data_IF_760849499621
#
_entry.id   IF_760849499621
#
_cell.length_a   1.000
_cell.length_b   1.000
_cell.length_c   1.000
_cell.angle_alpha   90.00
_cell.angle_beta   90.00
_cell.angle_gamma   90.00
#
_symmetry.space_group_name_H-M   'P 1'
#
loop_
_entity.id
_entity.type
_entity.pdbx_description
1 polymer ?
#
# COMPACT_ATOMS: atom_id res chain seq x y z
N UNK A 1 -14.50 11.51 -2.11
CA UNK A 1 -14.56 9.98 -1.55
C UNK A 1 -13.67 8.56 -2.13
N UNK A 2 -13.09 7.93 -1.51
CA UNK A 2 -11.92 7.06 -1.60
C UNK A 2 -12.47 5.82 -1.12
N UNK A 3 -12.47 4.70 -2.26
CA UNK A 3 -12.10 3.31 -1.76
C UNK A 3 -10.72 2.89 -1.70
N UNK A 4 -10.23 2.18 -0.94
CA UNK A 4 -9.01 2.19 -0.71
C UNK A 4 -8.93 0.58 -0.46
N UNK A 5 -8.27 -0.03 -1.38
CA UNK A 5 -8.09 -1.92 -0.78
C UNK A 5 -6.08 -1.80 -1.16
N UNK A 6 -5.78 -3.29 -0.46
CA UNK A 6 -4.59 -3.78 0.46
C UNK A 6 -3.84 -3.85 -1.19
N UNK A 7 -3.33 -4.77 -0.99
CA UNK A 7 -1.55 -5.67 -1.61
C UNK A 7 -2.27 -6.01 -2.50
N UNK A 8 -1.81 -5.91 -4.34
CA UNK A 8 -2.69 -6.89 -5.29
C UNK A 8 -1.33 -8.31 -5.22
N UNK A 9 -0.69 -7.97 -5.28
CA UNK A 9 0.75 -9.07 -5.28
C UNK A 9 0.47 -10.17 -6.67
N UNK A 10 0.36 -9.48 -8.02
CA UNK A 10 -0.39 -10.29 -9.11
C UNK A 10 -1.82 -10.47 -9.11
N UNK A 11 -2.23 -10.29 -8.08
CA UNK A 11 -3.45 -11.01 -8.14
C UNK A 11 -4.85 -10.21 -9.00
N UNK A 12 -4.76 -10.54 -10.06
CA UNK A 12 -5.49 -9.60 -11.49
C UNK A 12 -7.12 -9.65 -11.08
N UNK A 13 -7.24 -11.09 -10.63
CA UNK A 13 -8.79 -11.40 -10.57
C UNK A 13 -9.06 -10.26 -9.09
N UNK A 14 -8.45 -10.26 -8.32
CA UNK A 14 -8.67 -9.10 -7.28
C UNK A 14 -9.15 -8.06 -7.88
N UNK A 15 -7.86 -7.33 -8.36
CA UNK A 15 -7.73 -6.04 -9.33
C UNK A 15 -8.87 -5.53 -10.17
N UNK A 16 -9.28 -6.40 -10.47
CA UNK A 16 -10.53 -6.69 -11.50
C UNK A 16 -12.10 -6.81 -10.82
N UNK A 17 -11.82 -7.43 -9.71
CA UNK A 17 -13.12 -7.03 -8.54
C UNK A 17 -13.20 -5.83 -8.29
N UNK A 18 -12.11 -5.31 -7.64
CA UNK A 18 -11.80 -3.73 -6.94
C UNK A 18 -12.32 -2.95 -7.85
N UNK A 19 -11.95 -2.74 -8.88
CA UNK A 19 -11.73 -1.64 -10.25
C UNK A 19 -13.41 -2.11 -10.47
N UNK A 20 -13.83 -2.99 -10.55
CA UNK A 20 -15.41 -2.94 -10.86
C UNK A 20 -16.42 -2.55 -10.25
N UNK A 21 -16.13 -2.11 -8.91
CA UNK A 21 -16.38 -2.16 -7.23
C UNK A 21 -16.96 -0.67 -7.58
N UNK A 22 -18.11 -0.38 -7.90
CA UNK A 22 -18.14 1.62 -7.22
C UNK A 22 -17.32 2.26 -8.46
N UNK A 23 -17.95 2.09 -9.58
CA UNK A 23 -16.67 2.66 -10.69
C UNK A 23 -16.18 3.71 -11.02
N UNK A 24 -17.36 4.70 -10.26
CA UNK A 24 -17.94 5.79 -10.46
C UNK A 24 -16.80 6.79 -9.33
N UNK A 25 -16.23 5.97 -8.28
CA UNK A 25 -15.22 6.23 -7.15
C UNK A 25 -13.98 6.19 -7.43
N UNK A 26 -13.25 7.15 -6.87
CA UNK A 26 -11.74 7.31 -6.67
C UNK A 26 -11.55 5.65 -5.80
N UNK A 27 -10.56 4.90 -6.90
CA UNK A 27 -9.94 3.56 -6.46
C UNK A 27 -8.49 3.84 -6.11
N UNK A 28 -7.77 3.50 -4.41
CA UNK A 28 -7.02 3.48 -4.33
C UNK A 28 -6.24 2.60 -3.86
N UNK A 29 -4.43 1.97 -4.63
CA UNK A 29 -4.38 0.40 -4.14
C UNK A 29 -3.13 1.11 -2.91
N UNK A 30 -2.98 0.28 -1.89
CA UNK A 30 -1.92 0.60 -0.53
C UNK A 30 -0.51 0.13 -1.49
N UNK A 31 -0.63 0.05 -2.66
CA UNK A 31 1.39 -0.56 -3.37
C UNK A 31 1.22 -2.25 -3.50
N UNK A 32 2.35 -2.55 -3.62
CA UNK A 32 2.81 -4.15 -4.00
C UNK A 32 2.05 -4.40 -4.52
N UNK A 33 1.80 -3.66 -6.21
CA UNK A 33 1.47 -4.28 -7.36
C UNK A 33 2.49 -5.40 -8.18
N UNK A 34 3.51 -5.32 -7.51
CA UNK A 34 4.48 -6.22 -7.89
C UNK A 34 5.18 -7.27 -7.08
N UNK A 35 5.95 -8.15 -7.50
CA UNK A 35 6.33 -9.40 -6.82
C UNK A 35 5.06 -10.24 -6.57
N UNK A 36 5.42 -11.11 -6.18
CA UNK A 36 4.58 -12.28 -6.00
C UNK A 36 5.21 -13.68 -5.29
N UNK A 37 4.95 -14.20 -4.11
CA UNK A 37 5.10 -15.41 -4.33
C UNK A 37 3.88 -16.25 -5.03
N UNK A 38 3.47 -16.31 -5.73
CA UNK A 38 2.31 -17.42 -6.27
C UNK A 38 2.13 -17.12 -7.43
N UNK A 39 2.21 -16.00 -7.92
CA UNK A 39 1.40 -15.27 -9.30
C UNK A 39 3.10 -15.38 -10.21
N UNK A 40 2.68 -16.17 -11.39
CA UNK A 40 3.86 -15.84 -12.04
C UNK A 40 4.52 -14.52 -12.74
N UNK A 41 5.17 -14.59 -13.52
CA UNK A 41 5.72 -12.89 -14.11
C UNK A 41 4.75 -12.39 -15.17
N UNK A 42 3.89 -13.93 -16.28
CA UNK A 42 3.01 -13.31 -16.75
C UNK A 42 1.96 -12.43 -16.05
N UNK A 43 1.23 -13.18 -14.84
CA UNK A 43 -0.06 -13.01 -13.74
C UNK A 43 0.44 -11.51 -13.39
N UNK A 44 1.97 -11.21 -12.96
CA UNK A 44 2.12 -9.85 -12.18
C UNK A 44 2.04 -8.66 -13.47
N UNK A 45 2.58 -9.03 -14.45
CA UNK A 45 2.95 -7.84 -15.47
C UNK A 45 1.12 -8.14 -16.35
N UNK A 46 0.07 -9.10 -16.50
CA UNK A 46 -1.44 -8.65 -16.64
C UNK A 46 -1.77 -7.91 -15.63
N UNK A 47 -1.64 -7.98 -14.56
CA UNK A 47 -2.36 -7.36 -13.11
C UNK A 47 -1.64 -6.01 -13.84
N UNK A 48 -0.43 -5.89 -13.54
CA UNK A 48 -0.16 -4.02 -13.71
C UNK A 48 -0.43 -3.29 -15.04
N UNK A 49 -0.31 -3.94 -16.03
CA UNK A 49 -1.30 -3.71 -17.31
C UNK A 49 -2.78 -2.96 -17.42
N UNK A 50 -3.59 -3.95 -16.30
CA UNK A 50 -4.93 -3.56 -15.97
C UNK A 50 -4.70 -1.99 -14.80
N UNK A 51 -3.91 -1.69 -14.17
CA UNK A 51 -4.06 -0.99 -13.38
C UNK A 51 -3.35 0.10 -14.17
N UNK A 52 -2.17 0.22 -14.87
CA UNK A 52 -1.74 0.79 -15.93
C UNK A 52 -3.31 1.73 -16.88
N UNK A 53 -3.98 0.89 -17.01
CA UNK A 53 -5.38 1.22 -17.67
C UNK A 53 -6.52 1.39 -17.48
N UNK A 54 -6.41 1.25 -16.31
CA UNK A 54 -7.52 1.90 -15.18
C UNK A 54 -7.35 3.79 -14.46
N UNK A 55 -8.42 4.36 -13.94
CA UNK A 55 -7.82 5.21 -13.38
C UNK A 55 -7.64 5.77 -11.95
N UNK A 56 -7.18 4.27 -11.54
CA UNK A 56 -6.79 3.85 -10.14
C UNK A 56 -5.63 4.27 -9.40
N UNK A 57 -5.26 4.35 -8.65
CA UNK A 57 -4.01 5.49 -8.18
C UNK A 57 -3.24 4.16 -7.29
N UNK A 58 -1.90 4.14 -7.06
CA UNK A 58 -1.15 3.58 -5.82
C UNK A 58 -0.55 4.60 -4.89
N UNK A 59 -0.55 3.90 -3.71
CA UNK A 59 1.02 4.35 -2.71
C UNK A 59 2.20 3.57 -3.05
N UNK A 60 3.13 4.38 -3.01
CA UNK A 60 4.92 3.60 -3.90
C UNK A 60 4.74 3.10 -1.98
N UNK A 61 5.22 1.90 -2.49
CA UNK A 61 5.41 0.20 -1.65
C UNK A 61 6.77 0.23 -1.61
N UNK A 62 7.54 -1.16 -0.44
CA UNK A 62 8.56 -1.52 -0.64
C UNK A 62 8.96 -2.89 -1.86
N UNK A 63 7.91 -3.49 -2.43
CA UNK A 63 7.99 -3.75 -3.64
C UNK A 63 7.94 -3.27 -4.63
N UNK A 64 7.49 -1.94 -4.78
CA UNK A 64 7.29 -1.56 -5.95
C UNK A 64 8.47 -0.60 -6.72
N UNK A 65 9.24 0.05 -5.39
CA UNK A 65 10.01 0.62 -5.23
C UNK A 65 11.30 0.15 -5.90
N UNK A 66 11.73 -0.86 -5.62
CA UNK A 66 12.64 -1.78 -6.18
C UNK A 66 13.24 -1.85 -7.06
N UNK A 67 11.85 -1.87 -7.68
CA UNK A 67 12.09 -1.68 -9.78
C UNK A 67 12.23 0.26 -10.29
N UNK A 68 12.51 0.73 -9.54
CA UNK A 68 13.01 2.28 -10.08
C UNK A 68 14.46 2.08 -10.17
N UNK A 69 14.53 3.01 -11.58
CA UNK A 69 16.05 3.03 -12.35
C UNK A 69 17.38 3.09 -11.41
N UNK A 70 16.94 4.14 -10.38
CA UNK A 70 17.83 4.21 -9.29
C UNK A 70 17.33 4.33 -7.71
N UNK A 71 17.08 2.96 -7.26
CA UNK A 71 16.83 2.38 -6.30
C UNK A 71 17.77 1.93 -5.76
N UNK A 72 17.58 2.63 -4.21
CA UNK A 72 19.44 2.42 -2.95
C UNK A 72 19.25 0.72 -2.99
N UNK A 73 20.09 0.92 -3.24
CA UNK A 73 20.39 -0.58 -2.57
C UNK A 73 20.02 -1.15 -1.31
N UNK A 74 20.27 -0.57 -0.52
CA UNK A 74 19.56 -0.59 0.82
C UNK A 74 18.18 -0.86 1.11
N UNK A 75 17.52 -0.50 -0.09
CA UNK A 75 15.80 -0.50 0.16
C UNK A 75 15.55 -1.66 -1.05
N UNK A 76 16.52 -2.43 -1.27
CA UNK A 76 16.35 -3.92 -1.85
C UNK A 76 15.74 -4.48 -0.57
N UNK A 77 14.23 -5.33 -1.63
CA UNK A 77 13.24 -6.17 -0.17
C UNK A 77 13.87 -7.62 -0.77
N UNK A 78 13.52 -8.61 0.03
CA UNK A 78 13.49 -9.88 -0.47
C UNK A 78 12.21 -10.36 -1.21
N UNK A 79 12.75 -11.32 -2.39
CA UNK A 79 11.82 -11.89 -3.12
C UNK A 79 11.63 -11.11 -4.38
N UNK A 80 12.26 -9.78 -4.28
CA UNK A 80 11.94 -8.92 -5.71
C UNK A 80 12.25 -10.41 -7.28
N UNK A 81 11.70 -9.84 -7.85
CA UNK A 81 12.35 -10.44 -9.47
C UNK A 81 13.00 -9.93 -10.34
N UNK A 82 14.25 -10.53 -11.20
CA UNK A 82 15.11 -9.93 -12.02
C UNK A 82 14.12 -9.73 -13.51
N UNK A 83 12.96 -9.34 -13.50
CA UNK A 83 12.61 -9.46 -14.71
C UNK A 83 12.59 -8.08 -15.36
N UNK A 84 13.51 -7.35 -16.47
CA UNK A 84 13.36 -6.26 -16.78
C UNK A 84 12.35 -5.47 -17.09
N UNK A 85 11.18 -6.06 -17.51
CA UNK A 85 10.00 -5.75 -18.20
C UNK A 85 9.40 -5.29 -16.57
N UNK A 86 9.60 -5.44 -15.26
CA UNK A 86 8.77 -4.66 -14.30
C UNK A 86 8.96 -3.30 -13.79
N UNK A 87 10.85 -2.91 -14.17
CA UNK A 87 11.39 -1.88 -14.33
C UNK A 87 11.04 -0.69 -15.59
N UNK A 88 10.53 -1.53 -16.27
CA UNK A 88 9.55 -0.66 -17.24
C UNK A 88 8.22 -0.27 -17.33
N UNK A 89 7.64 -1.22 -16.57
CA UNK A 89 6.41 -0.97 -16.30
C UNK A 89 6.02 0.15 -14.87
N UNK A 90 6.38 -0.28 -13.84
CA UNK A 90 7.04 0.88 -12.72
C UNK A 90 7.26 2.05 -13.53
N UNK A 91 8.71 2.47 -14.09
CA UNK A 91 8.73 3.98 -14.63
C UNK A 91 8.07 4.14 -15.52
N UNK A 92 7.55 3.48 -16.36
CA UNK A 92 6.76 4.04 -17.21
C UNK A 92 4.95 4.91 -16.71
N UNK A 93 5.13 4.41 -15.17
CA UNK A 93 3.92 4.66 -14.53
C UNK A 93 3.81 5.12 -12.89
N UNK A 94 4.90 6.31 -12.77
CA UNK A 94 4.95 6.95 -11.61
C UNK A 94 4.20 8.06 -11.71
N UNK A 95 3.34 8.74 -12.90
CA UNK A 95 2.27 9.35 -12.83
C UNK A 95 1.05 9.27 -11.69
N UNK A 96 0.90 7.66 -11.74
CA UNK A 96 0.07 6.74 -10.73
C UNK A 96 -0.06 6.85 -9.01
N UNK A 97 1.37 7.00 -9.09
CA UNK A 97 2.11 6.88 -7.85
C UNK A 97 2.58 7.81 -6.80
N UNK A 98 1.88 7.89 -5.13
CA UNK A 98 2.13 8.92 -4.33
C UNK A 98 3.10 7.89 -3.15
N UNK A 99 3.53 9.15 -2.64
CA UNK A 99 4.22 8.16 -1.27
C UNK A 99 3.26 8.07 -0.07
N UNK A 100 1.94 8.99 -0.96
CA UNK A 100 0.83 9.10 0.16
C UNK A 100 -0.22 9.68 0.06
N UNK A 101 -1.89 9.57 0.25
CA UNK A 101 -2.89 10.49 -0.02
C UNK A 101 -3.31 11.06 1.88
N UNK A 102 -4.10 11.75 0.82
CA UNK A 102 -5.22 12.56 1.89
C UNK A 102 -6.42 12.40 1.74
N UNK A 103 -7.84 11.65 2.53
CA UNK A 103 -8.75 11.39 1.54
C UNK A 103 -10.00 11.18 2.93
N UNK A 104 -10.63 12.58 3.16
CA UNK A 104 -11.84 12.75 3.91
C UNK A 104 -11.41 12.06 5.28
N UNK A 105 -10.11 12.77 5.91
CA UNK A 105 -9.12 12.97 6.82
C UNK A 105 -8.77 11.90 7.10
N UNK A 106 -8.29 10.74 6.33
CA UNK A 106 -7.83 9.52 6.89
C UNK A 106 -6.33 9.74 5.59
N UNK A 107 -5.24 9.75 6.02
CA UNK A 107 -3.78 9.46 5.54
C UNK A 107 -3.95 8.01 4.87
N UNK A 108 -3.42 8.09 3.87
CA UNK A 108 -3.41 6.57 2.84
C UNK A 108 -2.18 6.20 2.80
N UNK A 109 -1.48 5.01 3.08
CA UNK A 109 0.23 5.31 2.90
C UNK A 109 0.32 3.76 2.63
N UNK A 110 1.84 3.06 2.10
CA UNK A 110 1.96 1.67 2.44
C UNK A 110 1.75 0.87 3.68
N UNK A 111 2.80 1.19 4.34
CA UNK A 111 2.69 0.54 5.64
C UNK A 111 2.16 1.49 6.62
N UNK A 112 1.87 2.08 6.79
CA UNK A 112 1.52 3.30 8.02
C UNK A 112 2.47 4.21 8.54
N UNK A 113 2.63 5.05 9.14
CA UNK A 113 3.26 5.68 10.18
C UNK A 113 3.31 6.07 11.55
N UNK A 114 4.46 5.60 11.84
CA UNK A 114 4.48 4.92 13.30
C UNK A 114 4.72 6.50 14.10
N UNK A 115 4.88 6.53 15.79
CA UNK A 115 4.38 8.18 16.33
C UNK A 115 5.49 9.13 16.36
N UNK A 116 7.05 7.88 16.39
CA UNK A 116 8.06 8.52 16.29
C UNK A 116 8.01 9.89 14.80
N UNK A 117 7.69 9.59 13.73
CA UNK A 117 7.50 10.69 12.56
C UNK A 117 6.38 11.08 12.41
N UNK A 118 5.40 10.51 12.80
CA UNK A 118 3.84 11.54 12.92
C UNK A 118 3.64 12.42 13.52
N UNK A 119 3.97 12.29 15.18
CA UNK A 119 3.56 13.11 15.86
C UNK A 119 4.81 14.50 15.79
N UNK A 120 5.56 14.86 14.91
CA UNK A 120 6.15 15.72 14.44
C UNK A 120 5.67 16.69 13.64
N UNK A 121 4.27 16.40 13.18
CA UNK A 121 3.02 17.23 12.06
C UNK A 121 1.98 17.17 12.83
N UNK A 122 1.41 18.70 12.98
CA UNK A 122 0.34 18.67 13.40
C UNK A 122 -1.13 17.97 12.77
N UNK A 123 -0.74 18.29 11.08
CA UNK A 123 -1.77 17.55 10.18
C UNK A 123 -1.43 16.33 9.42
N UNK A 124 -2.65 16.25 8.79
CA UNK A 124 -2.44 15.17 7.91
C UNK A 124 -1.50 15.58 6.30
N UNK A 125 -2.09 17.15 6.11
CA UNK A 125 -1.76 17.60 4.95
C UNK A 125 0.55 18.04 4.55
N UNK A 126 0.74 18.31 6.12
CA UNK A 126 2.19 18.45 6.18
C UNK A 126 2.85 17.39 6.37
N UNK A 127 2.31 16.24 7.10
CA UNK A 127 2.70 14.78 7.07
C UNK A 127 2.66 14.36 5.75
N UNK A 128 1.67 14.18 4.82
CA UNK A 128 1.63 13.75 3.83
C UNK A 128 2.07 14.45 2.55
N UNK A 129 2.71 15.80 2.56
CA UNK A 129 3.81 16.07 2.20
C UNK A 129 5.47 15.74 2.17
N UNK A 130 5.82 16.25 3.25
CA UNK A 130 6.43 15.07 3.98
C UNK A 130 7.04 14.09 3.12
N UNK A 131 6.03 13.20 3.21
CA UNK A 131 6.31 11.72 2.80
C UNK A 131 6.13 11.91 0.99
N UNK A 132 5.58 12.57 0.86
CA UNK A 132 5.73 12.66 -0.80
C UNK A 132 6.90 13.44 -1.12
N UNK A 133 7.18 14.55 -0.97
CA UNK A 133 8.43 14.41 -0.96
C UNK A 133 9.99 14.34 -1.24
N UNK A 134 9.67 13.40 0.01
CA UNK A 134 11.03 12.58 0.31
C UNK A 134 11.28 11.09 -0.27
N UNK A 135 9.99 10.89 -1.30
CA UNK A 135 9.86 9.91 -2.16
C UNK A 135 10.14 10.28 -3.41
N UNK A 136 9.24 11.37 -3.52
CA UNK A 136 9.59 12.16 -4.94
C UNK A 136 11.29 12.37 -5.35
N UNK A 137 11.84 12.46 -4.42
CA UNK A 137 13.79 12.78 -4.36
C UNK A 137 13.76 11.52 -4.93
N UNK A 138 13.74 10.10 -4.69
CA UNK A 138 14.01 8.55 -5.15
C UNK A 138 13.26 8.58 -6.65
N UNK A 139 12.44 8.51 -6.61
CA UNK A 139 11.73 8.67 -7.84
C UNK A 139 11.53 9.50 -8.99
N UNK A 140 12.19 11.07 -8.81
CA UNK A 140 12.60 11.22 -10.04
C UNK A 140 13.97 11.93 -10.17
N UNK A 141 14.78 11.68 -9.27
CA UNK A 141 16.10 11.76 -9.32
C UNK A 141 16.79 10.69 -10.30
N UNK A 142 17.49 11.20 -11.19
CA UNK A 142 18.57 10.62 -12.55
C UNK A 142 19.65 10.59 -11.50
N UNK A 143 20.15 11.18 -10.62
CA UNK A 143 21.42 10.91 -9.79
C UNK A 143 21.23 9.39 -9.24
N UNK A 144 22.20 8.59 -8.75
CA UNK A 144 22.67 7.68 -7.97
C UNK A 144 22.80 8.22 -6.74
N UNK A 145 21.91 7.89 -5.85
CA UNK A 145 22.41 8.28 -4.24
C UNK A 145 22.99 7.34 -3.87
N UNK A 146 24.44 7.16 -4.01
CA UNK A 146 25.23 6.18 -3.74
C UNK A 146 25.80 6.62 -1.82
N UNK A 147 25.78 7.78 -1.66
CA UNK A 147 26.53 8.04 0.17
C UNK A 147 25.38 9.63 0.70
N UNK A 148 24.31 9.44 -0.23
CA UNK A 148 23.34 10.52 1.04
C UNK A 148 22.40 9.83 1.96
N UNK A 149 22.29 10.13 2.86
CA UNK A 149 21.85 9.47 4.05
C UNK A 149 20.20 9.73 3.51
N UNK A 150 19.00 8.07 3.29
CA UNK A 150 18.23 8.86 3.32
C UNK A 150 17.19 8.96 4.39
N UNK A 151 16.19 10.02 4.12
CA UNK A 151 15.23 10.12 5.50
C UNK A 151 14.66 9.06 5.91
N UNK A 152 14.14 9.43 7.25
CA UNK A 152 13.21 8.19 7.58
C UNK A 152 11.82 7.73 7.15
N UNK A 153 11.91 8.12 6.10
CA UNK A 153 10.26 7.46 5.24
C UNK A 153 10.79 6.37 4.74
N UNK A 154 12.25 6.07 4.68
CA UNK A 154 12.59 4.93 3.96
C UNK A 154 13.55 3.81 4.99
N UNK A 155 12.95 4.11 6.26
CA UNK A 155 13.83 3.29 7.41
C UNK A 155 13.25 2.03 7.31
N UNK A 156 13.91 0.77 7.51
CA UNK A 156 13.70 -0.33 7.42
C UNK A 156 14.05 -0.45 9.13
N UNK A 157 12.75 -1.06 9.70
CA UNK A 157 13.61 -1.48 11.38
C UNK A 157 13.52 -2.70 11.39
N UNK A 158 14.18 -3.11 12.81
CA UNK A 158 14.72 -4.20 13.09
C UNK A 158 13.60 -5.28 13.01
N UNK A 159 12.45 -5.14 13.03
CA UNK A 159 11.49 -6.29 13.10
C UNK A 159 11.05 -6.42 11.58
N UNK A 160 11.86 -5.92 10.14
CA UNK A 160 11.69 -6.35 9.20
C UNK A 160 12.95 -6.68 8.39
N UNK A 161 13.66 -6.89 9.48
CA UNK A 161 15.27 -7.01 9.30
C UNK A 161 16.36 -5.79 9.17
N UNK A 162 15.90 -4.47 8.74
CA UNK A 162 16.86 -3.91 9.06
C UNK A 162 17.44 -3.17 10.33
N UNK A 163 18.07 -1.95 10.31
CA UNK A 163 18.70 -1.51 11.26
C UNK A 163 18.25 -0.43 11.94
N UNK A 164 17.34 0.14 11.44
CA UNK A 164 16.42 1.21 12.27
C UNK A 164 15.70 0.59 13.46
N UNK A 165 15.48 1.85 14.55
CA UNK A 165 14.24 1.58 15.73
C UNK A 165 13.24 1.02 15.43
N UNK A 166 12.77 2.14 14.35
CA UNK A 166 11.65 1.84 13.60
C UNK A 166 11.07 2.02 11.98
N UNK A 167 10.42 1.65 11.28
CA UNK A 167 10.11 1.52 10.13
C UNK A 167 9.61 2.99 9.40
N UNK A 168 9.98 3.53 8.38
CA UNK A 168 8.95 4.18 7.74
C UNK A 168 7.47 3.94 6.90
N UNK A 169 7.02 4.35 6.41
CA UNK A 169 5.96 4.89 5.80
C UNK A 169 5.85 3.43 4.42
N UNK A 170 7.21 2.88 4.26
CA UNK A 170 7.03 1.95 3.22
C UNK A 170 7.57 0.87 4.02
N UNK A 171 7.65 0.62 5.17
CA UNK A 171 8.30 -0.64 6.03
C UNK A 171 7.52 -1.11 7.90
N UNK A 172 6.90 -0.33 7.82
CA UNK A 172 6.63 -0.02 9.24
C UNK A 172 5.70 -1.32 9.54
N UNK A 173 5.23 -1.70 10.57
CA UNK A 173 4.73 -3.12 11.00
C UNK A 173 3.88 -3.00 11.91
N UNK A 174 2.55 -2.71 12.07
CA UNK A 174 1.19 -2.22 12.46
C UNK A 174 1.50 -3.12 14.06
N UNK A 175 1.73 -4.51 13.80
CA UNK A 175 1.51 -5.45 15.00
C UNK A 175 2.74 -5.48 15.81
N UNK A 176 3.93 -4.47 15.50
CA UNK A 176 4.83 -4.85 16.50
C UNK A 176 5.48 -3.27 16.55
N UNK A 177 5.10 -2.10 16.12
CA UNK A 177 5.59 -0.85 16.01
C UNK A 177 4.66 -0.17 16.35
N UNK A 178 4.42 0.87 17.06
CA UNK A 178 3.66 1.83 17.66
C UNK A 178 3.22 2.85 16.94
N UNK A 179 2.35 3.43 16.56
CA UNK A 179 1.96 3.76 15.06
C UNK A 179 1.26 5.42 15.79
N UNK A 180 1.21 6.65 15.26
CA UNK A 180 0.55 7.63 15.81
C UNK A 180 -0.95 7.39 15.75
N UNK A 181 -1.52 7.54 16.95
CA UNK A 181 -2.72 7.23 17.26
C UNK A 181 -3.64 8.73 17.33
N UNK A 182 -2.81 9.70 17.02
CA UNK A 182 -3.06 11.39 17.02
C UNK A 182 -3.96 11.43 15.46
N UNK A 183 -3.78 10.38 14.81
CA UNK A 183 -3.97 10.44 13.26
C UNK A 183 -4.92 9.29 12.72
N UNK A 184 -5.73 9.85 11.80
CA UNK A 184 -6.75 8.29 11.13
C UNK A 184 -5.81 8.24 10.22
N UNK A 185 -5.42 6.86 9.88
CA UNK A 185 -4.43 6.16 9.12
C UNK A 185 -5.35 5.01 7.99
N UNK A 186 -4.63 4.61 6.89
CA UNK A 186 -5.13 3.55 6.05
C UNK A 186 -4.41 2.98 5.37
N UNK A 187 -3.73 2.01 5.61
CA UNK A 187 -2.54 1.04 4.97
C UNK A 187 -2.64 -0.47 4.73
N UNK A 188 -1.52 -1.06 4.13
CA UNK A 188 -1.68 -2.19 3.54
C UNK A 188 0.15 -3.26 4.32
N UNK A 189 0.69 -3.74 3.43
CA UNK A 189 2.09 -4.27 3.94
C UNK A 189 2.03 -5.54 4.91
N UNK A 190 0.98 -5.87 5.86
CA UNK A 190 1.13 -6.63 6.93
C UNK A 190 0.09 -7.28 6.55
N UNK A 191 0.31 -8.24 6.18
CA UNK A 191 -0.83 -9.48 5.57
C UNK A 191 -1.90 -9.74 7.07
N UNK A 192 -3.32 -9.67 6.98
CA UNK A 192 -4.36 -10.79 7.79
C UNK A 192 -5.18 -11.26 7.21
N UNK A 193 -6.02 -11.85 7.78
CA UNK A 193 -6.66 -12.94 6.96
C UNK A 193 -7.55 -12.13 6.40
N UNK A 194 -8.53 -11.04 7.19
CA UNK A 194 -9.91 -9.92 7.13
C UNK A 194 -8.73 -8.58 7.24
N UNK A 195 -9.70 -7.62 6.57
CA UNK A 195 -9.35 -6.22 6.65
C UNK A 195 -9.39 -5.93 8.64
N UNK A 196 -8.77 -4.82 8.93
CA UNK A 196 -8.64 -4.85 10.33
C UNK A 196 -8.93 -3.42 10.61
N UNK A 197 -9.89 -2.90 11.92
CA UNK A 197 -9.98 -1.46 12.10
C UNK A 197 -9.66 -1.63 13.52
N UNK A 198 -8.97 -0.11 13.66
CA UNK A 198 -8.39 -0.28 15.02
C UNK A 198 -8.52 1.15 15.44
N UNK A 199 -10.28 1.20 16.67
CA UNK A 199 -10.48 2.46 17.38
C UNK A 199 -9.26 3.11 18.23
N UNK A 200 -8.80 4.50 18.40
CA UNK A 200 -8.08 4.74 19.40
C UNK A 200 -9.04 6.13 19.58
N UNK A 201 -8.58 6.43 20.96
CA UNK A 201 -8.98 7.92 21.39
C UNK A 201 -10.80 7.69 22.64
N UNK A 202 -10.88 8.65 22.60
CA UNK A 202 -12.64 8.27 23.33
C UNK A 202 -13.32 9.07 22.37
N UNK A 203 -15.05 9.14 22.75
CA UNK A 203 -16.18 9.28 22.09
C UNK A 203 -15.69 10.74 20.90
N UNK A 204 -15.43 11.86 21.37
CA UNK A 204 -15.33 13.09 20.51
C UNK A 204 -14.01 13.05 19.96
N UNK A 205 -12.96 12.80 20.14
CA UNK A 205 -11.66 12.16 19.29
C UNK A 205 -11.02 10.78 19.06
N UNK A 206 -12.27 10.00 18.58
CA UNK A 206 -12.01 8.64 17.83
C UNK A 206 -11.09 9.02 16.69
N UNK A 207 -10.21 8.44 16.17
CA UNK A 207 -9.33 7.55 15.69
C UNK A 207 -9.24 6.89 15.38
N UNK A 208 -9.21 6.05 13.63
CA UNK A 208 -8.96 4.78 13.31
C UNK A 208 -7.56 4.46 12.69
N UNK A 209 -7.09 3.32 12.71
CA UNK A 209 -6.33 2.83 11.89
C UNK A 209 -7.34 1.64 11.18
N UNK A 210 -6.62 1.46 10.02
CA UNK A 210 -7.50 0.54 9.09
C UNK A 210 -6.22 -0.17 8.06
N UNK A 211 -5.85 -1.97 8.57
CA UNK A 211 -5.08 -2.43 7.97
C UNK A 211 -5.97 -3.26 6.33
N UNK A 212 -5.67 -2.54 5.72
CA UNK A 212 -6.68 -3.30 4.35
C UNK A 212 -5.93 -4.10 3.84
N UNK A 213 -4.32 -4.68 3.82
CA UNK A 213 -3.69 -5.72 3.33
C UNK A 213 -4.58 -7.13 3.67
N UNK A 214 -5.39 -7.63 3.12
CA UNK A 214 -5.73 -8.67 3.61
C UNK A 214 -6.39 -9.99 2.52
N UNK A 215 -6.59 -10.90 2.94
CA UNK A 215 -6.97 -12.01 1.90
C UNK A 215 -8.24 -11.80 1.11
N UNK A 216 -9.00 -11.29 2.14
CA UNK A 216 -10.69 -10.99 2.05
C UNK A 216 -10.56 -9.93 0.52
N UNK A 217 -11.68 -9.92 -0.18
CA UNK A 217 -12.13 -9.46 -1.42
C UNK A 217 -12.57 -7.72 -1.05
N UNK A 218 -12.39 -7.15 0.22
CA UNK A 218 -12.60 -5.88 1.07
C UNK A 218 -12.00 -4.89 0.53
N UNK A 219 -12.67 -3.57 0.62
CA UNK A 219 -11.62 -2.27 0.60
C UNK A 219 -12.49 -1.54 2.20
N UNK A 220 -11.86 -0.39 2.01
CA UNK A 220 -12.72 0.54 2.97
C UNK A 220 -12.81 1.92 2.47
N UNK A 221 -14.00 2.35 2.31
CA UNK A 221 -14.51 3.80 2.41
C UNK A 221 -13.78 4.22 2.77
N UNK A 222 -13.16 5.56 2.58
CA UNK A 222 -12.70 6.59 3.09
C UNK A 222 -14.30 7.79 3.72
N UNK A 223 -15.26 8.11 2.78
CA UNK A 223 -16.55 8.59 3.44
C UNK A 223 -17.37 8.06 4.63
N UNK A 224 -18.07 6.77 4.56
CA UNK A 224 -18.80 5.93 5.27
C UNK A 224 -17.88 5.61 6.52
N UNK A 225 -16.68 5.07 6.59
CA UNK A 225 -15.61 5.18 7.69
C UNK A 225 -15.66 2.86 8.10
N UNK A 226 -15.99 2.63 6.91
CA UNK A 226 -16.33 1.52 6.97
C UNK A 226 -16.04 0.85 5.89
N UNK A 227 -15.75 -0.50 6.44
CA UNK A 227 -15.64 -2.03 5.37
C UNK A 227 -16.36 -2.07 4.53
N UNK A 228 -15.74 -2.71 3.16
CA UNK A 228 -16.74 -2.89 2.05
C UNK A 228 -16.44 -3.70 1.34
N UNK A 229 -17.20 -5.24 1.29
CA UNK A 229 -17.11 -6.45 0.34
C UNK A 229 -17.09 -6.39 -0.74
N UNK A 230 -16.27 -6.13 -1.66
CA UNK A 230 -16.33 -5.98 -3.28
C UNK A 230 -16.19 -6.99 -4.21
N UNK A 231 -16.78 -8.49 -3.26
CA UNK A 231 -16.94 -9.55 -4.04
C UNK A 231 -18.34 -9.32 -4.49
N UNK A 232 -18.18 -10.18 -5.71
CA UNK A 232 -19.93 -9.62 -6.70
C UNK A 232 -20.86 -10.89 -5.87
N UNK A 233 -21.69 -10.43 -5.77
CA UNK A 233 -22.71 -11.33 -4.83
C UNK A 233 -23.37 -12.47 -5.82
N UNK A 234 -22.66 -12.59 -7.25
CA UNK A 234 -23.45 -14.44 -7.72
C UNK A 234 -21.99 -14.75 -7.48
N UNK A 235 -21.36 -14.07 -6.79
CA UNK A 235 -19.71 -15.39 -6.50
C UNK A 235 -20.43 -16.07 -4.34
N UNK A 236 -21.31 -15.10 -4.35
CA UNK A 236 -20.94 -15.34 -2.70
C UNK A 236 -22.22 -16.76 -1.93
N UNK A 237 -22.25 -17.27 -3.24
CA UNK A 237 -23.79 -18.20 -3.06
C UNK A 237 -22.88 -19.83 -4.23
N UNK A 238 -22.17 -19.35 -4.95
CA UNK A 238 -21.95 -20.64 -5.74
C UNK A 238 -20.84 -21.96 -5.57
N UNK A 239 -20.89 -22.75 -5.54
CA UNK A 239 -19.85 -24.03 -5.01
C UNK A 239 -18.38 -23.70 -6.07
N UNK A 240 -18.61 -22.76 -6.71
CA UNK A 240 -16.98 -22.53 -7.16
C UNK A 240 -15.64 -21.28 -6.38
N UNK A 241 -16.95 -20.68 -5.41
CA UNK A 241 -16.46 -20.00 -4.64
C UNK A 241 -15.56 -20.57 -3.29
N UNK A 242 -16.34 -21.17 -2.58
CA UNK A 242 -15.76 -22.50 -1.85
C UNK A 242 -14.56 -22.82 -2.41
N UNK A 243 -14.33 -23.23 -4.01
CA UNK A 243 -12.97 -23.89 -4.26
C UNK A 243 -11.80 -22.68 -4.33
N UNK A 244 -12.40 -21.84 -4.76
CA UNK A 244 -11.59 -20.67 -4.73
C UNK A 244 -10.31 -20.42 -3.10
N UNK A 245 -11.48 -20.15 -2.41
CA UNK A 245 -11.20 -20.20 -0.83
C UNK A 245 -10.33 -21.04 -0.23
N UNK A 246 -10.59 -22.30 -0.96
CA UNK A 246 -9.97 -23.56 -0.27
C UNK A 246 -8.43 -23.98 -1.05
N UNK A 247 -8.39 -23.23 -2.29
CA UNK A 247 -7.56 -23.64 -2.23
C UNK A 247 -6.48 -22.42 -2.16
N UNK A 248 -5.82 -22.58 -0.54
CA UNK A 248 -4.73 -21.71 0.36
C UNK A 248 -3.90 -20.81 -0.87
N UNK A 249 -4.01 -19.31 0.23
CA UNK A 249 -3.11 -18.62 -0.26
C UNK A 249 -1.64 -18.97 0.26
#
# INVERSE_FOLDING_TARGET
>A
MALVSGDSHGNLNRLKAFLRYKPEEEHILTGDLMDSYIASDTGIIETFQLFQKSDALATWSNHDTVYLKNCPGQLMCSGHRTNPIFGHLINGSKDKYRGSFVRDGYLITHAGVVEEIGSRFSDLESLSEYINTEIDKIVYNEEIWVDSPLSDVFNISVVRGGYHKYGGPLWADYRREKYDCTKNQIFGHSHSETLKIFNYGDDENERKHVAVDCSEFSCFNTKTGAAEDFMFPAFKDGPAVRKLLEVGY
#
